data_IF_137097814541
#
_entry.id   IF_137097814541
#
_cell.length_a   1.000
_cell.length_b   1.000
_cell.length_c   1.000
_cell.angle_alpha   90.00
_cell.angle_beta   90.00
_cell.angle_gamma   90.00
#
_symmetry.space_group_name_H-M   'P 1'
#
loop_
_entity.id
_entity.type
_entity.pdbx_description
1 polymer ?
#
# COMPACT_ATOMS: atom_id res chain seq x y z
N UNK A 1 -15.41 19.20 25.84
CA UNK A 1 -14.35 18.34 25.72
C UNK A 1 -13.52 18.42 25.47
N UNK A 2 -12.19 18.47 25.22
CA UNK A 2 -11.29 19.54 24.88
C UNK A 2 -10.66 17.96 23.91
N UNK A 3 -10.70 18.06 22.43
CA UNK A 3 -9.39 17.35 21.85
C UNK A 3 -8.11 17.22 22.17
N UNK A 4 -7.77 16.51 22.86
CA UNK A 4 -5.89 16.22 23.15
C UNK A 4 -5.52 16.01 21.88
N UNK A 5 -4.96 16.78 20.92
CA UNK A 5 -4.50 16.94 19.59
C UNK A 5 -3.10 16.61 20.18
N UNK A 6 -3.18 14.89 20.90
CA UNK A 6 -1.79 15.05 20.83
C UNK A 6 -0.54 15.30 19.99
N UNK A 7 0.37 16.12 20.41
CA UNK A 7 1.19 16.82 19.32
C UNK A 7 1.95 15.31 18.67
N UNK A 8 2.42 15.23 17.52
CA UNK A 8 2.48 14.39 16.28
C UNK A 8 4.58 14.31 16.85
N UNK A 9 4.53 13.20 17.89
CA UNK A 9 6.31 12.88 17.81
C UNK A 9 6.37 12.91 16.37
N UNK A 10 7.30 13.38 15.81
CA UNK A 10 8.23 13.38 14.85
C UNK A 10 8.18 11.77 13.67
N UNK A 11 7.15 12.02 12.96
CA UNK A 11 6.74 11.34 12.05
C UNK A 11 8.10 10.97 10.76
N UNK A 12 8.08 9.53 10.60
CA UNK A 12 9.46 8.53 10.70
C UNK A 12 9.46 9.15 8.70
N UNK A 13 10.28 10.08 7.83
CA UNK A 13 10.02 10.15 6.44
C UNK A 13 10.64 8.62 6.30
N UNK A 14 10.19 8.43 4.69
CA UNK A 14 10.90 7.40 3.75
C UNK A 14 11.73 7.03 4.07
N UNK A 15 12.58 8.01 3.88
CA UNK A 15 14.41 7.57 3.85
C UNK A 15 15.19 6.98 5.08
N UNK A 16 14.66 7.73 5.79
CA UNK A 16 14.66 7.01 7.22
C UNK A 16 14.65 5.90 6.88
N UNK A 17 13.20 5.33 7.18
CA UNK A 17 13.13 4.19 7.05
C UNK A 17 13.79 3.28 5.92
N UNK A 18 13.39 3.65 4.77
CA UNK A 18 14.80 2.94 4.14
C UNK A 18 16.07 2.68 4.42
N UNK A 19 16.55 3.78 5.17
CA UNK A 19 17.79 3.09 5.66
C UNK A 19 18.02 2.35 6.71
N UNK A 20 17.04 2.32 7.56
CA UNK A 20 17.48 1.29 8.54
C UNK A 20 16.67 -0.05 7.97
N UNK A 21 15.97 -0.04 7.03
CA UNK A 21 15.45 -1.04 6.58
C UNK A 21 16.29 -1.87 5.39
N UNK A 22 17.41 -1.18 5.05
CA UNK A 22 18.54 -2.10 4.10
C UNK A 22 19.28 -2.89 4.89
N UNK A 23 19.47 -2.94 5.66
CA UNK A 23 20.20 -4.28 6.31
C UNK A 23 19.06 -5.08 6.91
N UNK A 24 18.03 -4.52 6.93
CA UNK A 24 16.94 -6.18 7.28
C UNK A 24 17.11 -7.45 6.34
N UNK A 25 16.71 -8.32 6.99
CA UNK A 25 16.18 -9.24 6.90
C UNK A 25 14.09 -9.08 6.65
N UNK A 26 13.62 -10.01 5.69
CA UNK A 26 12.37 -9.88 5.62
C UNK A 26 11.68 -9.62 6.68
N UNK A 27 11.84 -10.72 7.85
CA UNK A 27 10.90 -10.68 8.86
C UNK A 27 11.43 -9.56 9.74
N UNK A 28 12.24 -8.68 9.88
CA UNK A 28 12.77 -7.73 10.39
C UNK A 28 11.97 -6.52 10.08
N UNK A 29 11.91 -6.59 8.70
CA UNK A 29 11.25 -5.43 7.59
C UNK A 29 9.75 -5.43 7.72
N UNK A 30 9.29 -6.86 7.80
CA UNK A 30 7.91 -6.97 7.88
C UNK A 30 7.18 -6.24 9.40
N UNK A 31 8.18 -7.00 10.27
CA UNK A 31 8.49 -6.53 11.36
C UNK A 31 8.22 -4.73 11.95
N UNK A 32 9.03 -4.13 12.03
CA UNK A 32 9.33 -2.85 11.42
C UNK A 32 8.52 -1.49 10.91
N UNK A 33 8.20 -2.23 9.41
CA UNK A 33 7.03 -1.72 8.73
C UNK A 33 5.45 -1.87 10.08
N UNK A 34 4.76 -2.85 10.20
CA UNK A 34 3.57 -3.01 11.10
C UNK A 34 3.66 -1.83 12.48
N UNK A 35 5.25 -2.03 13.05
CA UNK A 35 5.27 -0.72 13.88
C UNK A 35 5.20 0.58 13.27
N UNK A 36 5.25 1.10 12.20
CA UNK A 36 5.56 2.26 11.86
C UNK A 36 3.69 2.21 11.28
N UNK A 37 3.01 1.63 10.76
CA UNK A 37 2.00 1.77 10.66
C UNK A 37 1.05 1.71 11.34
N UNK A 38 1.68 1.21 13.21
CA UNK A 38 0.58 1.47 14.42
C UNK A 38 0.74 2.63 14.70
N UNK A 39 2.01 3.19 14.68
CA UNK A 39 2.15 4.56 14.43
C UNK A 39 2.00 6.32 13.54
N UNK A 40 1.06 5.38 13.06
CA UNK A 40 0.42 6.25 11.61
C UNK A 40 1.85 6.96 10.72
N UNK A 41 2.91 5.98 10.52
CA UNK A 41 3.81 6.64 9.83
C UNK A 41 3.23 5.91 8.28
N UNK A 42 2.25 6.65 7.55
CA UNK A 42 1.83 6.65 6.62
C UNK A 42 1.48 7.39 5.51
N UNK A 43 1.80 7.50 4.34
CA UNK A 43 1.67 8.70 3.73
C UNK A 43 0.47 9.18 3.49
N UNK A 44 -0.01 10.72 3.66
CA UNK A 44 -1.96 10.87 3.87
C UNK A 44 -2.41 10.61 2.27
N UNK A 45 -1.69 10.89 1.69
CA UNK A 45 -2.00 10.62 -0.17
C UNK A 45 -2.92 8.96 -0.08
N UNK A 46 -2.04 8.17 0.81
CA UNK A 46 -2.32 6.49 0.18
C UNK A 46 -4.17 6.78 1.28
N UNK A 47 -4.50 7.13 2.37
CA UNK A 47 -5.87 7.12 2.59
C UNK A 47 -6.45 7.45 1.75
N UNK A 48 -6.49 8.30 0.75
CA UNK A 48 -7.14 8.70 -0.17
C UNK A 48 -7.73 8.14 -1.12
N UNK A 49 -8.90 7.17 -0.87
CA UNK A 49 -9.15 5.65 -1.98
C UNK A 49 -9.80 6.17 -3.17
N UNK A 50 -9.36 5.61 -4.23
CA UNK A 50 -9.94 6.01 -5.19
C UNK A 50 -10.90 4.70 -6.24
N UNK A 51 -12.22 5.16 -6.45
CA UNK A 51 -12.95 4.32 -7.18
C UNK A 51 -12.30 3.74 -8.79
N UNK A 52 -12.88 2.34 -8.05
CA UNK A 52 -12.80 1.51 -9.61
C UNK A 52 -13.94 0.79 -10.24
N UNK A 53 -14.77 1.61 -11.07
CA UNK A 53 -15.95 0.93 -11.54
C UNK A 53 -15.87 -0.66 -12.29
N UNK A 54 -16.64 -1.27 -12.31
CA UNK A 54 -16.81 -2.50 -12.65
C UNK A 54 -17.87 -3.40 -13.03
N UNK A 55 -17.72 -3.69 -14.31
CA UNK A 55 -19.01 -4.58 -14.93
C UNK A 55 -18.67 -5.93 -15.02
N UNK A 56 -19.72 -6.98 -14.45
CA UNK A 56 -19.33 -8.40 -14.92
C UNK A 56 -20.33 -8.89 -15.60
N UNK A 57 -20.73 -9.66 -16.91
CA UNK A 57 -22.22 -10.25 -17.51
C UNK A 57 -21.64 -11.83 -16.62
N UNK A 58 -22.82 -12.33 -15.79
CA UNK A 58 -23.00 -13.89 -15.77
C UNK A 58 -22.92 -14.21 -16.71
N UNK A 59 -22.08 -15.33 -17.20
CA UNK A 59 -22.34 -15.94 -18.89
C UNK A 59 -23.51 -17.21 -18.96
N UNK A 60 -23.65 -17.18 -17.79
CA UNK A 60 -24.46 -18.09 -17.42
C UNK A 60 -26.42 -17.71 -17.62
N UNK A 61 -26.66 -16.53 -16.79
CA UNK A 61 -27.98 -15.97 -16.40
C UNK A 61 -28.03 -14.98 -17.42
N UNK A 62 -26.89 -14.52 -17.48
CA UNK A 62 -26.95 -13.30 -18.73
C UNK A 62 -27.24 -11.54 -17.64
N UNK A 63 -27.16 -12.07 -16.47
CA UNK A 63 -27.02 -10.89 -15.30
C UNK A 63 -26.03 -9.94 -15.16
N UNK A 64 -26.00 -8.77 -15.42
CA UNK A 64 -25.05 -7.87 -15.50
C UNK A 64 -24.75 -7.27 -13.76
N UNK A 65 -23.66 -7.51 -13.14
CA UNK A 65 -23.14 -7.41 -12.07
C UNK A 65 -22.65 -5.95 -12.19
N UNK A 66 -22.69 -4.83 -11.36
CA UNK A 66 -22.09 -3.91 -10.99
C UNK A 66 -21.45 -3.80 -9.81
N UNK A 67 -19.99 -3.22 -9.77
CA UNK A 67 -19.71 -3.10 -8.40
C UNK A 67 -18.86 -1.82 -8.17
N UNK A 68 -18.33 -0.93 -7.06
CA UNK A 68 -17.30 -0.04 -7.09
C UNK A 68 -16.35 -0.53 -5.93
N UNK A 69 -15.71 -0.60 -6.15
CA UNK A 69 -14.34 -1.15 -5.04
C UNK A 69 -13.52 0.68 -4.67
N UNK A 70 -12.87 0.49 -3.47
CA UNK A 70 -11.97 1.68 -3.24
C UNK A 70 -10.55 1.44 -3.18
N UNK A 71 -9.93 1.80 -3.80
CA UNK A 71 -8.37 1.33 -3.51
C UNK A 71 -6.95 2.39 -3.32
N UNK A 72 -6.29 2.28 -2.95
CA UNK A 72 -5.22 2.76 -2.48
C UNK A 72 -4.53 3.27 -3.56
N UNK A 73 -3.93 4.94 -4.37
CA UNK A 73 -3.40 5.26 -5.41
C UNK A 73 -2.38 4.99 -5.79
N UNK A 74 -1.87 4.35 -4.92
CA UNK A 74 -0.11 3.70 -4.87
C UNK A 74 -0.09 2.19 -3.64
N UNK A 75 1.25 1.32 -3.79
CA UNK A 75 1.50 0.63 -2.94
C UNK A 75 1.34 1.37 -1.58
N UNK A 76 1.32 0.24 -0.68
CA UNK A 76 1.72 0.05 0.71
C UNK A 76 3.21 0.92 0.76
N UNK A 77 3.19 2.27 2.05
CA UNK A 77 4.45 2.82 2.02
C UNK A 77 4.40 3.31 3.28
N UNK A 78 5.54 3.68 3.88
CA UNK A 78 6.12 3.85 4.88
C UNK A 78 6.60 5.33 5.01
N UNK A 79 6.35 6.39 5.26
CA UNK A 79 6.71 8.01 5.31
C UNK A 79 5.64 8.57 5.26
N UNK A 80 6.47 10.11 5.35
CA UNK A 80 5.38 11.65 5.23
C UNK A 80 4.23 11.73 3.76
N UNK A 81 3.90 12.38 3.42
CA UNK A 81 3.50 12.79 2.18
C UNK A 81 4.61 13.49 1.03
N UNK A 82 5.61 13.72 1.51
CA UNK A 82 6.72 14.36 0.86
C UNK A 82 7.89 13.75 0.66
N UNK A 83 8.11 12.07 1.67
CA UNK A 83 9.21 11.46 1.67
C UNK A 83 8.84 10.50 1.98
N UNK A 84 8.64 9.45 1.27
CA UNK A 84 8.01 8.16 1.71
C UNK A 84 8.71 7.10 0.96
N UNK A 85 8.39 5.30 1.08
CA UNK A 85 9.43 4.45 0.65
C UNK A 85 8.04 2.96 0.03
N UNK A 86 8.68 2.73 -1.30
CA UNK A 86 7.40 1.13 -1.05
C UNK A 86 7.99 0.54 0.04
N UNK A 87 7.29 -0.46 0.15
CA UNK A 87 7.38 -1.46 1.48
C UNK A 87 7.41 -2.87 0.21
N UNK A 88 8.66 -3.56 0.06
CA UNK A 88 7.82 -5.07 -0.09
C UNK A 88 7.69 -5.74 0.93
N UNK A 89 6.66 -6.53 1.09
CA UNK A 89 5.97 -7.33 2.34
C UNK A 89 6.07 -8.46 1.98
N UNK A 90 5.77 -9.67 2.92
CA UNK A 90 5.79 -10.88 2.77
C UNK A 90 3.88 -10.85 3.00
N UNK A 91 3.25 -11.72 1.94
CA UNK A 91 2.18 -12.17 1.79
C UNK A 91 1.21 -11.82 3.21
N UNK A 92 1.69 -12.12 4.57
CA UNK A 92 1.72 -12.64 6.17
C UNK A 92 1.59 -11.36 6.38
N UNK A 93 2.49 -10.36 6.25
CA UNK A 93 2.39 -9.03 6.56
C UNK A 93 1.35 -8.13 6.24
N UNK A 94 0.94 -8.18 4.74
CA UNK A 94 -0.12 -8.03 4.08
C UNK A 94 -1.09 -7.84 4.49
N UNK A 95 -1.65 -9.32 4.84
CA UNK A 95 -3.13 -10.13 5.21
C UNK A 95 -3.37 -9.33 6.44
N UNK A 96 -2.09 -8.39 7.72
CA UNK A 96 -2.02 -8.36 8.96
C UNK A 96 -2.55 -6.58 8.92
N UNK A 97 -1.72 -6.16 7.38
CA UNK A 97 -2.13 -5.13 7.18
C UNK A 97 -3.42 -4.73 6.92
N UNK A 98 -3.84 -5.23 5.96
CA UNK A 98 -5.14 -5.23 5.34
C UNK A 98 -6.50 -5.28 6.39
N UNK A 99 -6.57 -6.19 7.44
CA UNK A 99 -7.17 -6.69 8.30
C UNK A 99 -7.41 -5.18 9.45
N UNK A 100 -5.64 -5.11 9.30
CA UNK A 100 -5.81 -3.67 10.17
C UNK A 100 -6.59 -2.07 10.04
N UNK A 101 -6.86 -2.10 8.51
CA UNK A 101 -7.11 -1.24 7.91
C UNK A 101 -9.05 -1.41 7.11
N UNK A 102 -9.33 -2.76 7.58
CA UNK A 102 -10.47 -3.02 7.35
C UNK A 102 -10.99 -3.64 6.05
N UNK A 103 -9.47 -3.49 5.05
CA UNK A 103 -9.15 -3.75 3.63
C UNK A 103 -8.95 -5.08 3.40
N UNK A 104 -8.74 -5.67 2.05
CA UNK A 104 -9.07 -6.71 1.65
C UNK A 104 -7.82 -7.32 0.68
N UNK A 105 -6.75 -7.94 0.66
CA UNK A 105 -5.98 -8.12 -0.78
C UNK A 105 -6.88 -8.06 -1.95
N UNK A 106 -6.04 -7.51 -2.77
CA UNK A 106 -6.96 -7.56 -4.28
C UNK A 106 -6.75 -9.11 -4.98
N UNK A 107 -8.00 -10.17 -5.68
CA UNK A 107 -7.81 -10.78 -6.56
C UNK A 107 -7.23 -10.26 -7.86
N UNK A 108 -6.38 -11.36 -8.54
CA UNK A 108 -6.11 -11.24 -10.20
C UNK A 108 -6.74 -10.20 -10.73
N UNK A 109 -8.38 -10.80 -11.06
CA UNK A 109 -9.26 -9.62 -11.59
C UNK A 109 -9.06 -8.49 -11.14
N UNK A 110 -8.88 -7.64 -9.91
CA UNK A 110 -9.04 -6.64 -9.29
C UNK A 110 -7.62 -5.89 -9.68
N UNK A 111 -6.74 -6.73 -9.51
CA UNK A 111 -5.45 -5.83 -10.01
C UNK A 111 -5.16 -5.74 -11.44
N UNK A 112 -6.11 -6.22 -12.62
CA UNK A 112 -6.25 -5.89 -13.82
C UNK A 112 -6.98 -4.73 -13.87
N UNK A 113 -8.05 -4.71 -13.07
CA UNK A 113 -8.95 -3.76 -13.63
C UNK A 113 -8.43 -2.71 -12.92
N UNK A 114 -7.86 -2.48 -11.42
CA UNK A 114 -7.24 -0.99 -11.31
C UNK A 114 -5.46 -0.85 -12.37
N UNK A 115 -4.99 -1.81 -12.91
CA UNK A 115 -4.18 -1.31 -13.42
C UNK A 115 -4.45 -0.62 -14.86
N UNK A 116 -5.66 -1.41 -15.49
CA UNK A 116 -6.58 -0.57 -16.66
C UNK A 116 -7.14 0.98 -16.46
N UNK A 117 -7.77 1.24 -15.18
CA UNK A 117 -8.13 2.28 -14.63
C UNK A 117 -7.43 3.18 -14.26
N UNK A 118 -5.79 3.02 -13.67
CA UNK A 118 -4.85 3.66 -13.55
C UNK A 118 -4.39 5.08 -14.33
N UNK A 119 -4.04 6.07 -14.33
CA UNK A 119 -3.45 6.86 -15.23
C UNK A 119 -1.94 6.78 -15.95
N UNK A 120 -1.23 6.53 -14.28
CA UNK A 120 0.06 5.74 -14.61
C UNK A 120 0.29 4.20 -15.01
N UNK A 121 1.25 4.40 -16.13
CA UNK A 121 1.23 2.80 -16.40
C UNK A 121 2.42 2.21 -16.95
N UNK A 122 3.58 2.55 -15.55
CA UNK A 122 5.40 2.32 -16.13
C UNK A 122 5.80 1.16 -16.85
N UNK A 123 6.52 1.12 -17.82
CA UNK A 123 7.44 0.34 -18.38
C UNK A 123 7.91 -0.65 -17.39
N UNK A 124 8.11 -2.06 -17.58
CA UNK A 124 9.06 -3.08 -16.82
C UNK A 124 10.34 -2.81 -16.86
N UNK A 125 10.71 -2.26 -15.54
CA UNK A 125 12.18 -2.09 -15.26
C UNK A 125 12.87 -3.54 -14.79
N UNK A 126 14.55 -3.72 -15.33
CA UNK A 126 15.27 -4.45 -14.05
C UNK A 126 14.85 -3.93 -12.90
N UNK A 127 15.48 -5.32 -11.85
CA UNK A 127 15.28 -5.09 -10.94
C UNK A 127 16.90 -4.81 -10.44
N UNK A 128 16.88 -3.67 -10.37
CA UNK A 128 17.99 -2.92 -9.51
C UNK A 128 18.49 -2.45 -8.42
N UNK A 129 19.96 -2.11 -7.72
CA UNK A 129 19.87 -2.30 -6.27
C UNK A 129 19.38 -0.77 -5.57
N UNK A 130 19.37 0.49 -6.74
CA UNK A 130 18.84 1.66 -6.57
C UNK A 130 17.51 1.58 -6.74
N UNK A 131 16.37 1.74 -6.00
CA UNK A 131 15.40 1.39 -6.69
C UNK A 131 14.10 2.50 -5.39
N UNK A 132 12.56 2.76 -5.53
CA UNK A 132 12.20 3.38 -4.58
C UNK A 132 11.49 2.44 -3.69
N UNK A 133 12.23 1.63 -3.10
CA UNK A 133 11.66 0.18 -2.14
C UNK A 133 13.29 -0.82 -1.82
N UNK A 134 12.97 -0.55 -0.46
CA UNK A 134 14.67 -1.39 0.55
C UNK A 134 14.75 -2.38 -0.47
N UNK A 135 15.67 -3.13 -0.15
CA UNK A 135 16.25 -4.25 -0.99
C UNK A 135 15.31 -5.66 -0.33
N UNK A 136 15.01 -6.40 -1.89
CA UNK A 136 14.32 -7.78 -1.76
C UNK A 136 15.00 -8.81 -1.26
N UNK A 137 16.22 -8.74 -1.58
CA UNK A 137 17.28 -10.16 -1.08
C UNK A 137 17.55 -9.92 0.64
#
# INVERSE_FOLDING_TARGET
MQHIVAARLESLPGSVFYQRAAAMDWKQRDSFALVQLRLGNIPAFLLKLHPVRVSVTNAVTGKQHVATYYVTPDYFSIGTSKDWARIPLTPMAAAVIADSLRCFLPSRKMVDDIYLASSVKPEPVPMYAFRDSTPTM
#
